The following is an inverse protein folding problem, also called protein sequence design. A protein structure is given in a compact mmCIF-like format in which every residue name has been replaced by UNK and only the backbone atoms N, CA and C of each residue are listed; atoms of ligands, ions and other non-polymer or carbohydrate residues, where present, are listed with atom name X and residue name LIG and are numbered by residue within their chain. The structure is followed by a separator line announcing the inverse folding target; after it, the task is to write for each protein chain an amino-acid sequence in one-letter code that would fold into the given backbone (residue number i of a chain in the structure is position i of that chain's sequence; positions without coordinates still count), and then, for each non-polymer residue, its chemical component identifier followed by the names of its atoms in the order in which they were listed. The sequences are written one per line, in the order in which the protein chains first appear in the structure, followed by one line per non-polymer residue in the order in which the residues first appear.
data_IF_279655563709
#
_entry.id   IF_279655563709
#
_cell.length_a   1.000
_cell.length_b   1.000
_cell.length_c   1.000
_cell.angle_alpha   90.00
_cell.angle_beta   90.00
_cell.angle_gamma   90.00
#
_symmetry.space_group_name_H-M   'P 1'
#
loop_
_entity.id
_entity.type
_entity.pdbx_description
1 polymer ?
#
# COMPACT_ATOMS: atom_id res chain seq x y z
N UNK A 1 11.39 23.01 1.79
CA UNK A 1 10.05 22.58 1.30
C UNK A 1 9.26 20.94 2.02
N UNK A 2 8.71 21.54 2.67
CA UNK A 2 7.92 19.60 3.19
C UNK A 2 7.94 18.52 2.24
N UNK A 3 8.27 18.43 1.02
CA UNK A 3 7.84 17.62 0.33
C UNK A 3 9.67 16.78 -0.08
N UNK A 4 10.54 17.46 0.36
CA UNK A 4 11.99 17.05 -0.01
C UNK A 4 12.06 16.39 1.50
N UNK A 5 11.72 16.70 3.04
CA UNK A 5 11.46 16.29 4.24
C UNK A 5 10.69 14.89 4.16
N UNK A 6 9.64 14.85 3.36
CA UNK A 6 9.00 13.57 3.02
C UNK A 6 9.54 12.46 2.07
N UNK A 7 9.92 13.03 1.46
CA UNK A 7 11.15 12.46 0.44
C UNK A 7 12.00 11.50 0.67
N UNK A 8 12.84 12.30 1.84
CA UNK A 8 14.08 11.73 2.43
C UNK A 8 13.47 10.69 3.92
N UNK A 9 11.92 10.44 4.15
CA UNK A 9 11.40 10.02 5.33
C UNK A 9 11.15 8.57 4.46
N UNK A 10 10.68 8.56 3.17
CA UNK A 10 10.40 7.78 2.43
C UNK A 10 11.40 6.83 2.63
N UNK A 11 12.27 7.02 1.83
CA UNK A 11 13.72 6.11 1.75
C UNK A 11 14.03 5.42 2.69
N UNK A 12 13.99 5.99 3.84
CA UNK A 12 14.50 5.14 5.63
C UNK A 12 13.59 4.01 5.68
N UNK A 13 11.99 4.11 4.56
CA UNK A 13 11.09 3.30 5.16
C UNK A 13 10.76 2.22 3.73
N UNK A 14 11.66 2.26 3.41
CA UNK A 14 11.09 0.85 1.95
C UNK A 14 11.87 -0.46 2.12
N UNK A 15 12.86 -0.59 3.68
CA UNK A 15 13.30 -1.75 4.12
C UNK A 15 12.30 -2.09 4.59
N UNK A 16 11.32 -1.39 5.46
CA UNK A 16 10.32 -1.93 6.31
C UNK A 16 8.90 -2.40 5.45
N UNK A 17 8.58 -1.08 4.46
CA UNK A 17 7.54 -1.56 3.32
C UNK A 17 8.08 -3.05 2.65
N UNK A 18 8.77 -3.62 2.18
CA UNK A 18 9.44 -4.52 1.77
C UNK A 18 8.97 -5.78 2.09
N UNK A 19 9.70 -5.52 3.98
CA UNK A 19 9.50 -6.41 4.80
C UNK A 19 8.31 -6.63 5.24
N UNK A 20 7.34 -5.86 5.50
CA UNK A 20 5.71 -6.09 5.62
C UNK A 20 4.73 -6.55 4.02
N UNK A 21 5.52 -6.36 3.37
CA UNK A 21 4.92 -6.64 1.83
C UNK A 21 4.82 -8.52 1.85
N UNK A 22 5.95 -8.45 2.14
CA UNK A 22 6.97 -10.09 2.57
C UNK A 22 5.82 -11.54 3.16
N UNK A 23 5.79 -10.18 4.85
CA UNK A 23 5.50 -11.17 5.30
C UNK A 23 3.93 -11.26 5.15
N UNK A 24 3.01 -10.12 4.38
CA UNK A 24 1.81 -10.18 4.16
C UNK A 24 1.23 -11.18 3.17
N UNK A 25 2.43 -11.42 1.72
CA UNK A 25 2.28 -12.11 0.95
C UNK A 25 2.57 -13.40 1.18
N UNK A 26 3.66 -14.15 2.58
CA UNK A 26 3.85 -15.24 2.42
C UNK A 26 2.72 -16.23 3.28
N UNK A 27 1.35 -15.63 3.90
CA UNK A 27 0.18 -16.09 4.55
C UNK A 27 -0.64 -16.72 3.29
N UNK A 28 -1.27 -18.34 3.95
CA UNK A 28 -1.62 -19.30 3.23
C UNK A 28 -3.05 -18.80 2.30
N UNK A 29 -2.97 -17.70 3.12
CA UNK A 29 -4.65 -16.75 3.10
C UNK A 29 -4.56 -15.37 3.01
N UNK A 30 -4.79 -14.79 1.97
CA UNK A 30 -4.41 -12.91 2.01
C UNK A 30 -6.01 -12.23 1.49
N UNK A 31 -6.41 -11.37 2.31
CA UNK A 31 -7.12 -10.61 1.45
C UNK A 31 -7.15 -9.08 0.94
N UNK A 32 -7.39 -9.06 0.13
CA UNK A 32 -6.84 -8.20 -1.56
C UNK A 32 -8.37 -7.31 -0.91
N UNK A 33 -7.96 -6.12 -1.47
CA UNK A 33 -9.08 -5.33 -1.97
C UNK A 33 -8.59 -4.03 -3.30
N UNK A 34 -9.20 -3.57 -3.86
CA UNK A 34 -8.40 -2.92 -5.09
C UNK A 34 -9.91 -1.22 -4.90
N UNK A 35 -9.15 -0.31 -3.91
CA UNK A 35 -9.99 0.32 -4.60
C UNK A 35 -9.53 1.74 -5.38
N UNK A 36 -10.22 2.00 -6.09
CA UNK A 36 -10.33 3.34 -7.07
C UNK A 36 -10.52 4.15 -6.59
N UNK A 37 -8.97 5.20 -6.31
CA UNK A 37 -9.14 6.68 -5.92
C UNK A 37 -9.45 7.79 -7.30
N UNK A 38 -9.59 9.07 -7.11
CA UNK A 38 -9.27 10.13 -7.96
C UNK A 38 -7.96 10.95 -7.57
N UNK A 39 -7.08 10.78 -7.84
CA UNK A 39 -5.54 11.06 -8.31
C UNK A 39 -5.80 12.51 -9.32
N UNK A 40 -5.62 13.47 -8.36
CA UNK A 40 -5.02 14.78 -9.15
C UNK A 40 -3.91 15.16 -10.00
N UNK A 41 -4.26 15.19 -11.20
CA UNK A 41 -3.07 15.63 -12.28
C UNK A 41 -2.50 17.10 -11.74
N UNK A 42 -1.18 17.32 -11.84
CA UNK A 42 -0.37 18.55 -11.90
C UNK A 42 -0.92 19.39 -13.40
N UNK A 43 -1.93 18.50 -14.03
CA UNK A 43 -2.36 19.44 -15.58
C UNK A 43 -3.24 20.75 -14.92
N UNK A 44 -3.43 21.87 -15.79
CA UNK A 44 -4.88 22.65 -15.21
C UNK A 44 -5.93 22.43 -16.05
N UNK A 45 -6.11 20.90 -16.40
CA UNK A 45 -7.56 20.11 -17.02
C UNK A 45 -8.76 20.61 -16.14
N UNK A 46 -8.35 20.41 -14.70
CA UNK A 46 -9.24 20.17 -13.83
C UNK A 46 -9.51 18.52 -13.84
N UNK A 47 -9.07 17.55 -14.43
CA UNK A 47 -9.26 16.48 -14.64
C UNK A 47 -8.47 15.84 -13.67
N UNK A 48 -9.13 14.49 -12.78
CA UNK A 48 -8.94 13.63 -11.98
C UNK A 48 -8.65 12.34 -12.50
N UNK A 49 -7.26 11.85 -11.99
CA UNK A 49 -7.43 10.12 -12.74
C UNK A 49 -7.66 9.27 -11.83
N UNK A 50 -7.86 8.31 -12.66
CA UNK A 50 -8.26 7.02 -11.42
C UNK A 50 -6.78 6.12 -11.40
N UNK A 51 -6.71 6.04 -10.27
CA UNK A 51 -5.67 5.27 -9.60
C UNK A 51 -6.59 4.38 -8.71
N UNK A 52 -5.67 3.38 -8.21
CA UNK A 52 -5.61 2.50 -7.58
C UNK A 52 -4.89 2.02 -6.25
N UNK A 53 -5.71 2.20 -5.12
CA UNK A 53 -5.23 1.95 -3.87
C UNK A 53 -5.66 0.48 -3.35
N UNK A 54 -4.10 -0.45 -3.41
CA UNK A 54 -4.22 -1.78 -3.13
C UNK A 54 -4.04 -1.82 -1.48
N UNK A 55 -5.12 -2.78 -1.17
CA UNK A 55 -4.41 -2.98 0.52
C UNK A 55 -4.45 -4.64 0.19
N UNK A 56 -3.53 -5.05 1.03
CA UNK A 56 -3.43 -6.59 1.47
C UNK A 56 -3.37 -7.04 2.93
N UNK A 57 -4.40 -7.78 3.08
CA UNK A 57 -4.35 -7.21 4.48
C UNK A 57 -4.18 -8.91 4.67
N UNK A 58 -2.81 -9.78 6.02
CA UNK A 58 -2.94 -10.88 6.92
C UNK A 58 -3.33 -10.88 7.92
N UNK A 59 -4.64 -11.90 8.79
CA UNK A 59 -5.45 -11.76 9.47
C UNK A 59 -5.57 -13.07 10.03
N UNK A 60 -4.64 -13.93 10.21
CA UNK A 60 -4.66 -15.68 10.62
C UNK A 60 -5.59 -15.61 12.03
N UNK A 61 -5.85 -15.00 13.14
CA UNK A 61 -6.28 -15.16 14.43
C UNK A 61 -7.19 -16.09 14.06
N UNK A 62 -8.28 -15.85 13.48
CA UNK A 62 -9.65 -16.58 12.90
C UNK A 62 -9.68 -18.03 12.99
N UNK A 63 -8.53 -18.40 12.37
CA UNK A 63 -7.71 -19.53 12.18
C UNK A 63 -6.63 -20.22 12.72
N UNK A 64 -6.32 -19.95 14.25
CA UNK A 64 -5.34 -20.02 15.04
C UNK A 64 -4.06 -19.35 14.41
N UNK A 65 -3.76 -18.99 13.50
CA UNK A 65 -2.30 -18.44 12.98
C UNK A 65 -1.46 -17.98 13.93
N UNK A 66 0.16 -17.74 14.13
CA UNK A 66 0.51 -17.55 15.20
C UNK A 66 1.79 -16.46 14.35
N UNK A 67 1.75 -15.95 13.31
CA UNK A 67 1.67 -14.92 12.30
C UNK A 67 0.79 -13.41 13.19
N UNK A 68 1.84 -12.50 12.97
CA UNK A 68 1.66 -11.41 13.54
C UNK A 68 0.49 -10.68 12.51
N UNK A 69 -0.48 -9.92 12.74
CA UNK A 69 -1.28 -9.23 11.39
C UNK A 69 -0.63 -8.30 11.19
N UNK A 70 -0.95 -7.93 9.87
CA UNK A 70 -0.25 -7.03 9.00
C UNK A 70 -1.17 -7.17 7.76
N UNK A 71 -1.04 -5.64 7.34
CA UNK A 71 -1.23 -4.54 6.25
C UNK A 71 -0.21 -3.98 5.84
N UNK A 72 -0.29 -4.34 3.93
CA UNK A 72 0.77 -3.74 3.43
C UNK A 72 -0.61 -2.63 2.01
N UNK A 73 0.28 -2.21 1.97
CA UNK A 73 -0.88 -0.75 0.68
C UNK A 73 0.41 -1.06 -0.62
N UNK A 74 -0.17 -0.53 -1.75
CA UNK A 74 0.46 -0.18 -2.82
C UNK A 74 -0.38 0.64 -3.72
N UNK A 75 -0.28 1.91 -4.24
CA UNK A 75 -0.24 2.90 -4.68
C UNK A 75 -0.17 2.31 -6.41
N UNK A 76 -0.47 2.25 -7.06
CA UNK A 76 -0.89 2.74 -8.81
C UNK A 76 -1.40 3.53 -9.35
N UNK A 77 -0.63 4.32 -10.66
CA UNK A 77 -1.92 5.40 -11.46
C UNK A 77 -2.64 4.29 -12.30
N UNK A 78 -2.26 3.17 -12.58
CA UNK A 78 -2.69 2.72 -14.02
C UNK A 78 -1.70 1.61 -14.32
N UNK A 79 -1.78 0.78 -14.83
CA UNK A 79 -0.34 -0.13 -15.18
C UNK A 79 -0.40 -0.23 -16.78
#
# INVERSE_FOLDING_TARGET
MLTDWVGRSTALQEPLDEHIGKLVRAGPVVFADDTPVKMQTGAKTGKAHTARLWSYVRYERPWCGQAPPCAWYQFSVDR
#
